data_IF_260051870157
#
_entry.id   IF_260051870157
#
_cell.length_a   1.000
_cell.length_b   1.000
_cell.length_c   1.000
_cell.angle_alpha   90.00
_cell.angle_beta   90.00
_cell.angle_gamma   90.00
#
_symmetry.space_group_name_H-M   'P 1'
#
loop_
_entity.id
_entity.type
_entity.pdbx_description
1 polymer ?
#
# COMPACT_ATOMS: atom_id res chain seq x y z
N UNK A 1 -6.89 -10.12 -6.74
CA UNK A 1 -7.50 -8.95 -7.71
C UNK A 1 -8.76 -8.43 -7.25
N UNK A 2 -8.97 -7.40 -7.66
CA UNK A 2 -9.89 -6.78 -7.02
C UNK A 2 -11.41 -6.73 -8.37
N UNK A 3 -12.77 -7.01 -8.21
CA UNK A 3 -13.56 -6.14 -9.12
C UNK A 3 -13.62 -5.62 -9.89
N UNK A 4 -14.12 -5.39 -11.27
CA UNK A 4 -13.77 -4.55 -12.27
C UNK A 4 -15.02 -3.32 -11.66
N UNK A 5 -15.64 -3.47 -11.32
CA UNK A 5 -16.34 -1.96 -10.55
C UNK A 5 -15.55 -1.73 -8.73
N UNK A 6 -14.18 -1.79 -8.66
CA UNK A 6 -13.70 -1.96 -7.40
C UNK A 6 -12.93 -1.13 -7.42
N UNK A 7 -12.43 0.28 -7.25
CA UNK A 7 -11.40 0.53 -6.89
C UNK A 7 -10.17 0.65 -5.36
N UNK A 8 -9.00 0.71 -5.43
CA UNK A 8 -7.71 0.63 -4.48
C UNK A 8 -8.02 2.04 -3.78
N UNK A 9 -8.33 2.34 -2.67
CA UNK A 9 -7.80 3.76 -2.58
C UNK A 9 -6.57 3.34 -0.84
N UNK A 10 -5.67 3.96 -1.29
CA UNK A 10 -4.22 3.35 -0.83
C UNK A 10 -3.72 5.16 -0.36
N UNK A 11 -3.62 5.32 0.77
CA UNK A 11 -2.75 6.44 1.68
C UNK A 11 -1.42 6.41 1.59
N UNK A 12 -0.58 7.01 0.94
CA UNK A 12 0.86 6.73 0.61
C UNK A 12 1.53 7.02 2.28
N UNK A 13 0.85 8.02 2.82
CA UNK A 13 1.44 8.47 4.23
C UNK A 13 1.39 7.29 5.37
N UNK A 14 0.32 6.41 5.26
CA UNK A 14 0.31 5.49 6.30
C UNK A 14 1.10 4.09 6.80
N UNK A 15 2.27 4.52 6.09
CA UNK A 15 3.86 3.93 6.12
C UNK A 15 4.47 4.81 5.90
N UNK A 16 5.84 4.48 6.86
CA UNK A 16 6.99 5.17 6.13
C UNK A 16 7.36 4.95 4.86
N UNK A 17 7.78 5.86 4.38
CA UNK A 17 8.36 6.09 2.87
C UNK A 17 10.07 5.69 3.45
N UNK A 18 10.81 4.68 3.40
CA UNK A 18 12.07 3.84 3.76
C UNK A 18 13.37 5.09 3.01
N UNK A 19 14.33 5.12 3.77
CA UNK A 19 15.36 6.22 2.87
C UNK A 19 16.11 5.40 1.43
N UNK A 20 15.76 4.79 1.40
CA UNK A 20 16.40 4.19 -0.11
C UNK A 20 15.68 4.74 -1.02
N UNK A 21 14.29 5.21 -0.84
CA UNK A 21 13.71 5.47 -1.90
C UNK A 21 13.96 6.84 -2.51
N UNK A 22 13.79 7.63 -1.52
CA UNK A 22 14.09 8.64 -1.42
C UNK A 22 15.72 8.90 -2.40
N UNK A 23 16.79 7.95 -1.76
CA UNK A 23 18.11 8.26 -2.18
C UNK A 23 17.59 7.70 -4.23
N UNK A 24 17.05 6.84 -4.75
CA UNK A 24 17.09 6.29 -5.75
C UNK A 24 16.08 7.31 -6.30
N UNK A 25 15.51 8.21 -6.05
CA UNK A 25 14.13 8.91 -6.56
C UNK A 25 15.25 10.26 -6.98
N UNK A 26 16.15 10.63 -6.22
CA UNK A 26 17.22 11.55 -6.51
C UNK A 26 18.39 11.03 -7.33
N UNK A 27 18.90 9.90 -7.17
CA UNK A 27 19.77 9.75 -8.31
C UNK A 27 19.44 9.36 -9.45
N UNK A 28 18.00 9.44 -10.14
CA UNK A 28 17.06 8.94 -11.04
C UNK A 28 16.37 10.11 -11.75
N UNK A 29 16.18 11.41 -11.44
CA UNK A 29 15.40 12.11 -10.79
C UNK A 29 14.01 11.50 -11.54
N UNK A 30 13.26 10.61 -11.10
CA UNK A 30 12.18 9.83 -10.93
C UNK A 30 11.06 10.42 -10.30
N UNK A 31 10.07 10.96 -11.40
CA UNK A 31 8.67 11.42 -10.74
C UNK A 31 8.17 9.90 -9.87
N UNK A 32 7.59 11.09 -9.01
CA UNK A 32 6.72 10.23 -7.62
C UNK A 32 5.93 8.76 -8.32
N UNK A 33 5.48 9.60 -9.51
CA UNK A 33 4.10 8.40 -10.44
C UNK A 33 4.85 7.47 -10.08
N UNK A 34 6.14 7.80 -11.22
CA UNK A 34 6.91 6.79 -11.83
C UNK A 34 7.71 5.22 -10.43
N UNK A 35 8.10 5.79 -9.39
CA UNK A 35 8.13 5.75 -8.50
C UNK A 35 7.56 4.01 -7.75
N UNK A 36 5.98 4.80 -7.92
CA UNK A 36 5.51 3.74 -7.28
C UNK A 36 4.97 2.85 -8.62
N UNK A 37 5.20 2.91 -9.79
CA UNK A 37 5.08 2.29 -10.68
C UNK A 37 6.11 1.13 -10.76
N UNK A 38 7.32 1.50 -10.49
CA UNK A 38 8.36 0.52 -10.24
C UNK A 38 8.54 -0.47 -9.39
N UNK A 39 8.58 0.53 -7.90
CA UNK A 39 8.78 -0.01 -6.69
C UNK A 39 7.67 -0.23 -6.41
N UNK A 40 8.17 -1.09 -4.64
CA UNK A 40 6.92 -1.40 -3.87
C UNK A 40 6.71 -0.52 -3.23
N UNK A 41 7.91 0.50 -2.79
CA UNK A 41 7.94 1.57 -2.44
C UNK A 41 7.50 1.26 -1.08
N UNK A 42 8.00 -0.07 0.05
CA UNK A 42 7.98 -0.38 1.11
C UNK A 42 7.46 -1.68 1.76
N UNK A 43 5.94 -1.86 0.42
CA UNK A 43 5.16 -2.58 0.90
C UNK A 43 5.00 -4.12 0.00
N UNK A 44 5.74 -5.17 0.64
CA UNK A 44 6.10 -5.88 -0.04
C UNK A 44 4.87 -6.93 -0.34
N UNK A 45 3.61 -7.12 0.32
CA UNK A 45 2.68 -7.74 0.50
C UNK A 45 1.32 -7.16 1.22
N UNK A 46 0.49 -7.38 0.00
CA UNK A 46 -0.77 -6.70 0.39
C UNK A 46 -2.39 -7.75 0.57
N UNK A 47 -3.02 -7.63 1.86
CA UNK A 47 -4.06 -8.34 2.11
C UNK A 47 -5.23 -7.34 2.54
N UNK A 48 -6.42 -8.13 1.24
CA UNK A 48 -7.50 -7.43 1.52
C UNK A 48 -8.52 -7.82 2.44
N UNK A 49 -9.07 -7.45 3.28
CA UNK A 49 -9.79 -7.90 4.37
C UNK A 49 -11.21 -7.22 4.66
N UNK A 50 -12.29 -8.02 5.37
CA UNK A 50 -13.39 -6.93 6.07
C UNK A 50 -12.70 -5.94 7.02
N UNK A 51 -13.75 -4.73 7.28
CA UNK A 51 -13.07 -3.95 8.17
C UNK A 51 -13.00 -4.59 9.70
N UNK A 52 -14.15 -5.09 9.77
CA UNK A 52 -14.49 -6.05 11.37
C UNK A 52 -12.91 -6.78 11.88
N UNK A 53 -12.45 -7.57 10.75
CA UNK A 53 -11.13 -8.42 10.39
C UNK A 53 -9.78 -7.60 11.00
N UNK A 54 -9.97 -6.29 10.25
CA UNK A 54 -8.72 -5.95 9.66
C UNK A 54 -7.81 -5.33 11.60
N UNK A 55 -7.86 -5.28 12.29
CA UNK A 55 -7.60 -5.37 13.45
C UNK A 55 -7.10 -6.50 14.27
N UNK A 56 -7.66 -7.54 14.15
CA UNK A 56 -7.57 -8.86 15.10
C UNK A 56 -6.31 -9.50 13.64
N UNK A 57 -6.66 -9.48 12.62
CA UNK A 57 -5.24 -9.93 11.64
C UNK A 57 -4.38 -8.88 11.70
N UNK A 58 -4.10 -8.18 12.01
CA UNK A 58 -3.11 -7.54 11.98
C UNK A 58 -2.33 -8.14 13.30
N UNK A 59 -3.37 -7.63 14.65
CA UNK A 59 -2.63 -8.60 15.48
C UNK A 59 -1.64 -9.61 15.91
N UNK A 60 -2.39 -10.13 15.06
CA UNK A 60 -1.94 -11.90 15.28
C UNK A 60 -0.72 -11.88 13.67
N UNK A 61 -0.59 -11.24 12.68
CA UNK A 61 0.28 -10.93 12.32
C UNK A 61 1.48 -10.47 12.33
N UNK A 62 1.45 -9.34 13.70
CA UNK A 62 2.60 -8.98 14.40
C UNK A 62 2.96 -10.14 15.62
N UNK A 63 2.23 -10.78 16.07
CA UNK A 63 2.72 -11.96 16.40
C UNK A 63 3.79 -13.09 15.69
N UNK A 64 3.55 -13.14 14.42
CA UNK A 64 4.74 -13.56 13.81
C UNK A 64 5.91 -12.73 13.69
N UNK A 65 5.93 -11.66 14.01
CA UNK A 65 6.98 -10.88 13.87
C UNK A 65 6.80 -10.08 12.45
N UNK A 66 5.56 -9.65 11.99
CA UNK A 66 5.20 -9.11 10.65
C UNK A 66 5.12 -7.78 10.78
N UNK A 67 5.33 -6.31 10.49
CA UNK A 67 4.78 -5.47 10.63
C UNK A 67 3.68 -5.16 9.22
N UNK A 68 3.37 -4.77 10.09
CA UNK A 68 1.11 -4.46 9.14
C UNK A 68 1.20 -2.85 9.28
N UNK A 69 0.60 -2.44 7.70
CA UNK A 69 -0.38 -1.10 8.08
C UNK A 69 -1.12 -1.09 7.48
N UNK A 70 -2.24 -0.39 7.71
CA UNK A 70 -4.01 -0.20 7.37
C UNK A 70 -3.42 0.58 6.17
N UNK A 71 -2.99 0.21 4.87
CA UNK A 71 -2.61 0.99 4.06
C UNK A 71 -3.68 1.58 3.37
N UNK A 72 -4.83 1.37 3.27
CA UNK A 72 -6.26 1.79 2.60
C UNK A 72 -7.60 1.32 2.88
N UNK A 73 -8.55 1.13 1.52
CA UNK A 73 -9.91 0.90 1.37
C UNK A 73 -10.18 0.39 0.38
N UNK A 74 -11.01 -0.70 0.31
CA UNK A 74 -11.69 -0.71 -0.72
C UNK A 74 -12.93 -0.27 -1.44
N UNK A 75 -13.29 0.82 -2.51
CA UNK A 75 -14.37 1.30 -2.99
C UNK A 75 -15.08 1.23 -4.31
N UNK A 76 -16.50 1.32 -4.36
CA UNK A 76 -17.45 1.23 -5.74
C UNK A 76 -16.08 1.99 -6.46
N UNK A 77 -15.74 1.96 -7.67
CA UNK A 77 -14.84 2.48 -8.66
C UNK A 77 -15.14 1.79 -10.07
N UNK A 78 -13.88 1.74 -11.08
CA UNK A 78 -14.06 1.48 -11.75
C UNK A 78 -12.70 0.55 -12.52
N UNK A 79 -11.82 0.32 -11.55
CA UNK A 79 -10.68 -0.93 -11.51
C UNK A 79 -9.70 -0.39 -11.12
N UNK A 80 -9.87 0.90 -10.49
CA UNK A 80 -8.28 1.63 -10.11
C UNK A 80 -7.30 1.33 -9.56
N UNK A 81 -6.63 1.37 -9.03
CA UNK A 81 -5.59 2.11 -7.95
C UNK A 81 -5.50 3.60 -7.91
N UNK A 82 -6.02 4.01 -6.86
CA UNK A 82 -5.82 5.61 -6.50
C UNK A 82 -4.98 5.98 -5.39
N UNK A 83 -3.85 6.36 -5.79
CA UNK A 83 -2.55 6.76 -4.34
C UNK A 83 -2.98 8.18 -3.61
N UNK A 84 -3.28 8.16 -2.82
CA UNK A 84 -3.52 9.61 -1.89
C UNK A 84 -2.29 9.93 -1.09
#
# INVERSE_FOLDING_TARGET
MLPKDCNAVIKKSSWPKHKIFTFLQKAGPVEEEEMFRVFNMGIGFVLIVSEDFANSIAKKLSRYGEQVYKIGRITTGTGKAILK
#
